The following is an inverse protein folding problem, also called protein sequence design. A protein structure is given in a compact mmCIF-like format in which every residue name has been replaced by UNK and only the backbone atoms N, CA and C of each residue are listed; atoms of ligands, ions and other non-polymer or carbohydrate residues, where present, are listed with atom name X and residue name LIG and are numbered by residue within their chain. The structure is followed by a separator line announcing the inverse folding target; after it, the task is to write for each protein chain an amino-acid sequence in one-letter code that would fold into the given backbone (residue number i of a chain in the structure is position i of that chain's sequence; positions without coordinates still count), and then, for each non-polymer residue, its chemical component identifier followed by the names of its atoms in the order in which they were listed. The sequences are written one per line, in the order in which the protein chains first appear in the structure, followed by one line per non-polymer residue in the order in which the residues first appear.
data_IF_473040364126
#
_entry.id   IF_473040364126
#
_cell.length_a   1.000
_cell.length_b   1.000
_cell.length_c   1.000
_cell.angle_alpha   90.00
_cell.angle_beta   90.00
_cell.angle_gamma   90.00
#
_symmetry.space_group_name_H-M   'P 1'
#
loop_
_entity.id
_entity.type
_entity.pdbx_description
1 polymer ?
#
# COMPACT_ATOMS: atom_id res chain seq x y z
N UNK A 1 6.16 12.44 3.22
CA UNK A 1 5.96 11.37 4.47
C UNK A 1 4.05 11.31 3.88
N UNK A 2 3.39 9.67 4.23
CA UNK A 2 2.15 9.43 4.31
C UNK A 2 1.68 8.55 5.70
N UNK A 3 0.61 8.52 6.03
CA UNK A 3 0.30 7.89 6.80
C UNK A 3 -1.07 7.16 6.02
N UNK A 4 -1.54 5.56 5.96
CA UNK A 4 -2.66 4.99 4.90
C UNK A 4 -3.63 5.17 5.60
N UNK A 5 -4.97 5.38 5.78
CA UNK A 5 -6.21 5.01 6.21
C UNK A 5 -6.63 3.62 5.86
N UNK A 6 -8.02 2.83 6.83
CA UNK A 6 -8.98 2.30 6.03
C UNK A 6 -9.26 2.52 5.05
N UNK A 7 -9.71 3.95 4.79
CA UNK A 7 -10.07 4.34 3.62
C UNK A 7 -9.38 4.35 2.31
N UNK A 8 -8.34 4.39 2.62
CA UNK A 8 -7.26 4.55 1.10
C UNK A 8 -7.30 3.02 0.98
N UNK A 9 -6.93 1.57 1.97
CA UNK A 9 -7.00 0.73 1.67
C UNK A 9 -7.89 0.20 1.10
N UNK A 10 -9.29 0.45 1.58
CA UNK A 10 -10.66 0.01 0.69
C UNK A 10 -10.94 0.79 -0.74
N UNK A 11 -10.66 1.57 -0.93
CA UNK A 11 -10.12 2.45 -1.89
C UNK A 11 -9.24 1.83 -2.82
N UNK A 12 -8.36 1.44 -2.82
CA UNK A 12 -7.30 0.89 -3.37
C UNK A 12 -7.67 -0.59 -3.67
N UNK A 13 -8.62 -1.32 -2.56
CA UNK A 13 -9.07 -2.63 -3.11
C UNK A 13 -9.95 -2.91 -4.15
N UNK A 14 -11.27 -1.39 -4.19
CA UNK A 14 -11.57 -1.44 -5.07
C UNK A 14 -11.02 -1.11 -6.46
N UNK A 15 -9.99 -0.42 -6.59
CA UNK A 15 -9.48 0.03 -7.99
C UNK A 15 -9.02 -0.85 -8.28
N UNK A 16 -8.21 -1.83 -8.09
CA UNK A 16 -7.20 -2.94 -7.99
C UNK A 16 -7.79 -4.32 -8.23
N UNK A 17 -9.02 -4.43 -7.71
CA UNK A 17 -9.53 -5.96 -7.70
C UNK A 17 -8.81 -6.73 -6.48
N UNK A 18 -7.86 -6.62 -5.54
CA UNK A 18 -7.16 -6.76 -4.51
C UNK A 18 -7.91 -6.93 -3.14
N UNK A 19 -9.11 -7.92 -2.89
CA UNK A 19 -9.85 -7.83 -2.05
C UNK A 19 -9.25 -8.88 -0.95
N UNK A 20 -8.48 -9.06 -1.03
CA UNK A 20 -7.50 -10.01 0.38
C UNK A 20 -7.91 -9.63 1.45
N UNK A 21 -8.87 -10.80 2.35
CA UNK A 21 -9.29 -10.22 3.56
C UNK A 21 -8.08 -9.84 4.57
N UNK A 22 -6.49 -10.01 3.96
CA UNK A 22 -5.69 -9.48 5.24
C UNK A 22 -5.73 -8.05 5.36
N UNK A 23 -6.26 -7.16 4.65
CA UNK A 23 -6.30 -5.48 3.95
C UNK A 23 -7.59 -5.15 5.00
N UNK A 24 -8.30 -5.37 4.74
CA UNK A 24 -10.36 -5.65 4.91
C UNK A 24 -10.30 -6.08 6.06
N UNK A 25 -10.27 -7.28 6.41
CA UNK A 25 -11.26 -7.96 7.95
C UNK A 25 -10.06 -8.11 8.50
N UNK A 26 -10.83 -7.45 9.78
CA UNK A 26 -9.93 -7.71 10.88
C UNK A 26 -10.52 -8.84 11.83
N UNK A 27 -10.98 -10.19 11.52
CA UNK A 27 -10.90 -10.83 12.55
C UNK A 27 -10.08 -12.21 11.57
N UNK A 28 -9.95 -11.98 10.23
CA UNK A 28 -9.09 -12.57 9.56
C UNK A 28 -7.91 -12.33 9.68
N UNK A 29 -7.21 -11.43 9.34
CA UNK A 29 -5.87 -10.67 9.86
C UNK A 29 -5.54 -10.62 11.69
N UNK A 30 -6.46 -10.87 12.18
CA UNK A 30 -6.30 -11.45 13.71
C UNK A 30 -5.59 -12.77 13.60
N UNK A 31 -6.34 -13.80 12.96
CA UNK A 31 -5.79 -15.10 13.00
C UNK A 31 -4.54 -15.06 12.22
N UNK A 32 -4.44 -14.39 11.40
CA UNK A 32 -2.75 -14.73 10.36
C UNK A 32 -1.86 -14.06 11.04
N UNK A 33 -0.59 -14.56 10.03
CA UNK A 33 0.84 -13.99 10.62
C UNK A 33 0.98 -12.73 11.22
N UNK A 34 0.48 -11.61 10.96
CA UNK A 34 0.57 -10.47 11.46
C UNK A 34 -0.27 -9.72 12.22
N UNK A 35 -0.86 -10.83 12.66
CA UNK A 35 -2.47 -10.02 13.83
C UNK A 35 -2.71 -9.38 13.74
N UNK A 36 -3.07 -8.26 12.49
CA UNK A 36 -4.01 -7.07 12.15
C UNK A 36 -3.87 -6.73 10.81
N UNK A 37 -4.42 -6.71 10.40
CA UNK A 37 -4.99 -5.64 9.16
C UNK A 37 -4.00 -4.63 8.32
N UNK A 38 -2.88 -5.25 7.36
CA UNK A 38 -1.87 -4.77 6.82
C UNK A 38 -2.50 -3.96 5.36
N UNK A 39 -1.36 -2.71 5.27
CA UNK A 39 -1.40 -2.43 3.95
C UNK A 39 -1.01 -2.66 2.57
N UNK A 40 -1.61 -2.75 1.18
CA UNK A 40 -1.39 -3.29 0.60
C UNK A 40 0.13 -2.59 0.20
N UNK A 41 0.64 -4.10 -0.21
CA UNK A 41 2.63 -3.22 -0.34
C UNK A 41 2.36 -2.47 -1.94
N UNK A 42 1.59 -2.53 -3.02
CA UNK A 42 1.75 -1.79 -3.95
C UNK A 42 0.65 -0.29 -3.70
N UNK A 43 -0.12 0.02 -2.63
CA UNK A 43 -0.59 0.85 -2.50
C UNK A 43 0.24 1.88 -1.78
N UNK A 44 1.13 1.61 -1.22
CA UNK A 44 2.36 2.54 -0.48
C UNK A 44 3.60 2.92 -1.47
N UNK A 45 3.82 1.14 -2.49
CA UNK A 45 4.43 1.55 -3.43
C UNK A 45 4.51 2.41 -4.61
N UNK A 46 2.59 2.84 -5.03
CA UNK A 46 2.77 4.09 -5.89
C UNK A 46 3.38 5.31 -5.41
N UNK A 47 3.73 5.66 -4.20
CA UNK A 47 4.37 6.96 -4.42
C UNK A 47 5.96 7.11 -5.13
N UNK A 48 6.11 6.03 -5.55
CA UNK A 48 7.45 6.46 -6.32
C UNK A 48 6.53 6.72 -7.75
N UNK A 49 5.80 6.41 -8.04
CA UNK A 49 5.38 6.99 -9.51
C UNK A 49 4.57 8.21 -9.05
N UNK A 50 4.26 8.73 -7.69
CA UNK A 50 4.14 10.56 -7.95
C UNK A 50 5.71 10.91 -7.71
N UNK A 51 6.49 10.69 -7.15
CA UNK A 51 7.62 10.86 -7.53
C UNK A 51 8.30 11.07 -8.83
N UNK A 52 8.06 10.50 -9.18
CA UNK A 52 8.63 10.32 -10.65
C UNK A 52 7.85 11.56 -11.34
N UNK A 53 6.46 11.49 -11.31
CA UNK A 53 5.66 12.68 -12.00
C UNK A 53 5.94 13.71 -11.72
N UNK A 54 6.03 14.44 -10.73
CA UNK A 54 6.17 15.59 -9.99
C UNK A 54 7.67 15.75 -10.31
N UNK A 55 8.72 15.57 -10.16
CA UNK A 55 9.63 15.69 -10.67
C UNK A 55 10.53 15.67 -11.95
N UNK A 56 9.94 15.00 -12.52
CA UNK A 56 10.06 14.59 -13.88
C UNK A 56 8.77 14.53 -14.74
N UNK A 57 8.06 15.70 -15.01
CA UNK A 57 6.64 16.08 -15.96
C UNK A 57 6.83 15.29 -17.58
N UNK A 58 5.71 14.36 -17.82
CA UNK A 58 6.43 13.82 -19.02
C UNK A 58 7.08 12.63 -19.27
N UNK A 59 7.64 12.19 -18.30
CA UNK A 59 8.34 11.06 -17.98
C UNK A 59 7.23 9.60 -18.18
N UNK A 60 7.93 8.44 -18.48
CA UNK A 60 7.50 7.61 -18.47
C UNK A 60 7.77 6.52 -17.20
N UNK A 61 7.55 5.73 -16.42
CA UNK A 61 7.76 4.91 -15.49
C UNK A 61 8.02 3.73 -16.22
N UNK A 62 9.29 3.31 -16.76
CA UNK A 62 9.30 1.86 -17.38
C UNK A 62 9.68 0.44 -16.32
N UNK A 63 10.57 0.83 -15.42
CA UNK A 63 10.27 -0.47 -14.89
C UNK A 63 10.51 -0.45 -13.47
N UNK A 64 10.36 -1.66 -12.29
CA UNK A 64 10.40 -0.80 -10.65
C UNK A 64 11.01 -2.57 -10.46
N UNK A 65 11.66 -2.29 -9.64
CA UNK A 65 11.95 -4.03 -8.86
C UNK A 65 11.85 -3.16 -7.10
N UNK A 66 10.64 -4.27 -6.31
CA UNK A 66 10.55 -4.21 -4.84
C UNK A 66 10.66 -5.68 -4.21
N UNK A 67 10.84 -5.51 -2.87
CA UNK A 67 11.07 -6.33 -2.32
C UNK A 67 10.03 -5.75 -0.78
N UNK A 68 9.46 -6.06 -0.61
CA UNK A 68 8.36 -5.76 0.71
C UNK A 68 8.63 -7.13 2.14
N UNK A 69 9.70 -6.67 2.63
CA UNK A 69 10.27 -6.87 3.70
C UNK A 69 9.64 -6.90 5.21
N UNK A 70 8.53 -6.10 5.23
CA UNK A 70 8.27 -5.85 6.61
C UNK A 70 6.87 -5.33 6.67
N UNK A 71 5.59 -5.79 6.87
CA UNK A 71 4.40 -5.40 6.80
C UNK A 71 4.68 -3.83 7.18
N UNK A 72 3.38 -3.03 6.84
CA UNK A 72 2.95 -1.87 7.52
C UNK A 72 1.74 -1.96 7.63
N UNK A 73 1.26 -1.51 8.76
CA UNK A 73 0.29 -1.71 9.53
C UNK A 73 -0.42 0.18 9.40
N UNK A 74 -1.72 0.01 9.32
CA UNK A 74 -2.74 1.15 8.88
C UNK A 74 -2.41 1.97 10.78
N UNK A 75 -1.99 3.31 10.12
CA UNK A 75 -1.33 4.40 10.86
C UNK A 75 -0.23 4.68 11.07
N UNK A 76 0.53 3.77 10.48
CA UNK A 76 2.12 4.12 10.31
C UNK A 76 2.40 5.00 9.71
N UNK A 77 3.40 5.53 9.94
CA UNK A 77 3.93 6.43 9.06
C UNK A 77 5.28 6.00 7.93
N UNK A 78 4.75 6.09 6.26
CA UNK A 78 5.76 5.92 5.66
C UNK A 78 6.31 6.76 4.73
N UNK A 79 7.54 6.99 4.69
CA UNK A 79 8.00 7.74 3.73
C UNK A 79 9.03 7.04 2.72
N UNK A 80 8.97 7.55 1.39
CA UNK A 80 10.07 7.62 0.18
C UNK A 80 11.13 8.30 -0.09
#
# INVERSE_FOLDING_TARGET
TRVFTAEDVTAFARLTGDDNPLHADVSFASSERYGARVVHGMLYASMFGAIVGVRYPGSVYISQSLSFRRPVFLGDAVTA
#
